data_IF_422830928722
#
_entry.id   IF_422830928722
#
_cell.length_a   1.000
_cell.length_b   1.000
_cell.length_c   1.000
_cell.angle_alpha   90.00
_cell.angle_beta   90.00
_cell.angle_gamma   90.00
#
_symmetry.space_group_name_H-M   'P 1'
#
loop_
_entity.id
_entity.type
_entity.pdbx_description
1 polymer ?
#
# COMPACT_ATOMS: atom_id res chain seq x y z
N UNK A 1 -38.34 19.97 9.94
CA UNK A 1 -38.02 20.58 8.52
C UNK A 1 -37.49 18.99 8.19
N UNK A 2 -37.47 18.83 6.92
CA UNK A 2 -37.30 17.87 5.58
C UNK A 2 -37.04 18.67 4.35
N UNK A 3 -35.99 17.61 3.84
CA UNK A 3 -35.32 17.70 2.48
C UNK A 3 -36.58 17.02 1.24
N UNK A 4 -36.76 18.49 0.88
CA UNK A 4 -37.94 18.09 -0.62
C UNK A 4 -37.67 18.10 -2.14
N UNK A 5 -36.08 18.64 -2.30
CA UNK A 5 -35.51 18.34 -3.29
C UNK A 5 -34.14 17.93 -3.34
N UNK A 6 -33.07 17.38 -3.74
CA UNK A 6 -31.60 17.37 -4.05
C UNK A 6 -31.68 16.81 -5.53
N UNK A 7 -30.41 17.64 -5.95
CA UNK A 7 -29.90 17.75 -7.37
C UNK A 7 -31.59 18.06 -8.45
N UNK A 8 -32.59 18.49 -8.11
CA UNK A 8 -33.74 19.23 -8.67
C UNK A 8 -35.02 17.85 -8.51
N UNK A 9 -34.23 16.13 -8.22
CA UNK A 9 -34.96 15.73 -7.76
C UNK A 9 -35.58 15.59 -6.87
N UNK A 10 -37.14 15.10 -6.60
CA UNK A 10 -37.76 14.99 -5.51
C UNK A 10 -37.42 13.75 -4.28
N UNK A 11 -37.63 14.07 -3.24
CA UNK A 11 -37.04 13.42 -2.06
C UNK A 11 -38.42 13.13 -1.39
N UNK A 12 -38.89 12.11 -1.41
CA UNK A 12 -40.25 11.70 -0.87
C UNK A 12 -40.52 11.77 0.20
N UNK A 13 -40.45 12.82 0.92
CA UNK A 13 -40.83 13.44 1.80
C UNK A 13 -42.52 13.27 1.80
N UNK A 14 -43.33 12.94 1.57
CA UNK A 14 -44.68 12.62 1.65
C UNK A 14 -45.06 11.02 2.21
N UNK A 15 -44.45 10.55 1.71
CA UNK A 15 -44.39 8.90 1.87
C UNK A 15 -43.50 8.45 3.33
N UNK A 16 -42.66 9.02 4.24
CA UNK A 16 -42.10 8.99 5.36
C UNK A 16 -41.01 9.22 5.35
N UNK A 17 -40.21 9.55 6.99
CA UNK A 17 -38.84 9.49 6.71
C UNK A 17 -37.68 8.41 6.16
N UNK A 18 -38.60 7.41 6.23
CA UNK A 18 -37.86 6.23 5.80
C UNK A 18 -37.68 5.60 4.41
N UNK A 19 -38.19 6.66 3.88
CA UNK A 19 -38.17 6.20 2.08
C UNK A 19 -36.79 6.66 1.40
N UNK A 20 -35.98 6.05 0.73
CA UNK A 20 -34.81 6.62 -0.05
C UNK A 20 -35.80 6.72 -1.11
N UNK A 21 -34.29 7.99 -1.68
CA UNK A 21 -34.89 8.24 -2.86
C UNK A 21 -33.22 8.05 -3.73
N UNK A 22 -33.14 7.16 -5.16
CA UNK A 22 -31.78 7.30 -5.79
C UNK A 22 -31.94 8.14 -6.63
N UNK A 23 -30.64 8.93 -6.70
CA UNK A 23 -30.64 10.66 -7.63
C UNK A 23 -28.89 10.46 -8.07
N UNK A 24 -28.80 10.13 -9.48
CA UNK A 24 -27.71 10.12 -9.97
C UNK A 24 -27.11 11.56 -10.61
N UNK A 25 -25.63 11.41 -10.16
CA UNK A 25 -24.61 12.68 -9.57
C UNK A 25 -23.70 12.49 -10.50
N UNK A 26 -22.88 13.29 -11.15
CA UNK A 26 -22.10 13.41 -11.80
C UNK A 26 -20.51 12.38 -11.57
N UNK A 27 -20.19 11.88 -10.26
CA UNK A 27 -19.02 11.03 -10.33
C UNK A 27 -20.04 9.33 -9.62
N UNK A 28 -20.84 9.53 -9.22
CA UNK A 28 -21.82 8.26 -8.48
C UNK A 28 -22.92 8.31 -8.06
N UNK A 29 -24.01 7.57 -7.19
CA UNK A 29 -25.18 7.67 -6.67
C UNK A 29 -25.56 8.08 -5.46
N UNK A 30 -26.02 9.10 -5.20
CA UNK A 30 -26.81 9.50 -4.07
C UNK A 30 -27.83 8.77 -3.36
N UNK A 31 -28.07 8.44 -2.44
CA UNK A 31 -29.12 7.35 -1.62
C UNK A 31 -30.03 8.55 -0.84
N UNK A 32 -31.02 9.35 -1.01
CA UNK A 32 -31.67 10.29 -0.15
C UNK A 32 -32.68 9.83 0.71
N UNK A 33 -32.44 10.48 2.20
CA UNK A 33 -33.84 10.25 2.73
C UNK A 33 -34.37 11.67 3.13
N UNK A 34 -35.77 12.01 3.18
CA UNK A 34 -36.29 13.00 3.72
C UNK A 34 -35.79 13.68 5.12
N UNK A 35 -35.12 13.15 5.56
CA UNK A 35 -34.27 13.95 6.83
C UNK A 35 -33.28 14.51 6.66
N UNK A 36 -32.75 14.30 5.45
CA UNK A 36 -31.69 15.01 4.62
C UNK A 36 -30.24 14.56 4.81
N UNK A 37 -30.37 12.71 5.47
CA UNK A 37 -29.24 11.88 5.79
C UNK A 37 -29.08 11.17 4.16
N UNK A 38 -27.71 10.70 3.55
CA UNK A 38 -27.83 10.17 2.44
C UNK A 38 -26.45 9.27 2.75
N UNK A 39 -26.67 8.14 1.69
CA UNK A 39 -25.47 7.31 1.44
C UNK A 39 -24.99 8.03 0.07
N UNK A 40 -23.36 7.74 -0.55
CA UNK A 40 -22.86 8.02 -1.53
C UNK A 40 -22.41 6.69 -2.21
N UNK A 41 -22.51 6.29 -2.93
CA UNK A 41 -21.52 5.40 -3.85
C UNK A 41 -21.18 5.69 -5.24
N UNK A 42 -19.19 5.46 -5.10
CA UNK A 42 -19.12 6.09 -6.28
C UNK A 42 -18.93 5.29 -7.37
N UNK A 43 -19.20 5.65 -8.55
CA UNK A 43 -19.17 4.44 -9.69
C UNK A 43 -17.93 4.39 -10.44
N UNK A 44 -17.63 2.86 -10.76
CA UNK A 44 -17.30 2.07 -11.17
C UNK A 44 -15.88 2.88 -12.70
N UNK A 45 -16.89 3.71 -13.16
CA UNK A 45 -16.68 4.39 -14.32
C UNK A 45 -15.38 5.84 -13.78
N UNK A 46 -16.23 6.23 -12.95
CA UNK A 46 -15.12 7.63 -12.19
C UNK A 46 -14.04 7.01 -11.14
N UNK A 47 -13.75 6.14 -11.14
CA UNK A 47 -12.63 5.31 -10.45
C UNK A 47 -12.02 5.19 -11.42
N UNK A 48 -11.91 5.27 -12.82
CA UNK A 48 -11.05 5.31 -13.92
C UNK A 48 -10.19 6.13 -13.98
N UNK A 49 -10.87 7.25 -14.01
CA UNK A 49 -10.69 8.75 -13.95
C UNK A 49 -10.07 9.59 -12.41
N UNK A 50 -9.99 9.37 -11.46
CA UNK A 50 -9.50 9.73 -10.92
C UNK A 50 -8.11 9.15 -10.38
N UNK A 51 -7.09 10.18 -10.40
CA UNK A 51 -5.48 10.03 -10.35
C UNK A 51 -5.32 10.31 -8.52
N UNK A 52 -4.20 9.45 -8.10
CA UNK A 52 -4.24 9.29 -6.53
C UNK A 52 -3.67 11.10 -6.27
N UNK A 53 -4.44 11.57 -5.22
CA UNK A 53 -3.81 13.01 -4.57
C UNK A 53 -4.35 14.25 -5.33
N UNK A 54 -5.16 13.51 -5.99
CA UNK A 54 -6.09 14.65 -7.01
C UNK A 54 -7.90 14.82 -6.03
N UNK A 55 -8.33 15.90 -5.78
CA UNK A 55 -9.52 16.06 -5.60
C UNK A 55 -10.80 16.62 -6.57
N UNK A 56 -11.52 15.81 -6.31
CA UNK A 56 -12.85 16.25 -7.69
C UNK A 56 -13.95 16.53 -6.50
N UNK A 57 -14.77 17.65 -6.76
CA UNK A 57 -15.60 18.27 -6.29
C UNK A 57 -16.76 18.01 -7.18
N UNK A 58 -18.36 17.55 -6.27
CA UNK A 58 -19.34 17.52 -7.07
C UNK A 58 -20.25 18.70 -6.13
N UNK A 59 -20.96 19.51 -6.93
CA UNK A 59 -21.69 20.32 -6.24
C UNK A 59 -23.32 20.50 -6.35
N UNK A 60 -24.34 20.21 -5.35
CA UNK A 60 -25.77 20.15 -5.57
C UNK A 60 -26.32 20.24 -4.85
N UNK A 61 -27.18 21.42 -5.40
CA UNK A 61 -28.50 22.09 -5.18
C UNK A 61 -29.35 21.06 -4.10
N UNK A 62 -29.98 21.63 -2.99
CA UNK A 62 -30.98 21.41 -2.38
C UNK A 62 -31.82 22.12 -1.83
N UNK A 63 -33.02 21.59 -1.80
CA UNK A 63 -34.00 22.06 -1.06
C UNK A 63 -34.90 21.86 0.19
N UNK A 64 -35.07 22.59 1.22
CA UNK A 64 -36.16 22.22 2.47
C UNK A 64 -37.22 22.67 2.69
N UNK A 65 -37.95 22.31 3.40
CA UNK A 65 -38.99 22.78 3.66
C UNK A 65 -39.35 22.40 5.24
N UNK A 66 -40.43 23.80 5.78
CA UNK A 66 -40.82 23.40 7.76
C UNK A 66 -41.55 22.72 7.59
N UNK A 67 -42.89 22.50 6.73
CA UNK A 67 -43.65 22.00 6.73
C UNK A 67 -45.15 22.43 6.99
N UNK A 68 -44.95 23.91 7.33
CA UNK A 68 -45.98 24.84 6.47
C UNK A 68 -45.91 25.72 5.82
N UNK A 69 -44.97 25.49 4.17
CA UNK A 69 -45.43 25.61 3.29
C UNK A 69 -43.79 26.99 2.89
N UNK A 70 -43.34 27.16 3.75
CA UNK A 70 -41.73 27.79 3.54
C UNK A 70 -41.35 26.65 3.24
N UNK A 71 -40.14 27.34 2.37
CA UNK A 71 -39.30 26.55 1.74
C UNK A 71 -37.80 27.27 1.71
N UNK A 72 -36.93 26.52 1.40
CA UNK A 72 -35.02 27.33 1.09
C UNK A 72 -34.45 26.46 0.01
N UNK A 73 -33.54 27.32 -0.34
CA UNK A 73 -32.40 26.55 -1.08
C UNK A 73 -30.96 26.56 -1.01
N UNK A 74 -30.18 25.69 -0.55
CA UNK A 74 -28.76 25.71 -0.55
C UNK A 74 -28.03 24.66 -1.36
N UNK A 75 -26.95 24.45 -1.31
CA UNK A 75 -26.03 24.01 -1.85
C UNK A 75 -24.84 23.17 -0.52
N UNK A 76 -24.66 21.93 -1.50
CA UNK A 76 -24.11 20.97 -0.95
C UNK A 76 -22.75 20.72 -1.89
N UNK A 77 -21.39 20.30 -0.94
CA UNK A 77 -20.34 20.16 -1.76
C UNK A 77 -20.21 18.77 -1.50
N UNK A 78 -19.32 17.87 -2.14
CA UNK A 78 -19.33 16.77 -2.14
C UNK A 78 -17.52 16.83 -2.34
N UNK A 79 -16.56 16.52 -1.66
CA UNK A 79 -15.17 16.81 -1.93
C UNK A 79 -15.18 14.96 -1.97
N UNK A 80 -14.71 14.58 -3.04
CA UNK A 80 -13.73 13.13 -3.13
C UNK A 80 -12.39 13.40 -3.53
N UNK A 81 -11.73 12.10 -2.82
CA UNK A 81 -10.07 12.22 -3.19
C UNK A 81 -10.28 11.53 -3.97
N UNK A 82 -9.50 11.14 -5.13
CA UNK A 82 -9.10 10.43 -5.98
C UNK A 82 -7.94 9.56 -5.10
N UNK A 83 -7.96 7.96 -5.28
CA UNK A 83 -6.80 7.28 -4.15
C UNK A 83 -7.10 6.06 -5.62
N UNK A 84 -5.83 5.85 -6.18
CA UNK A 84 -5.27 4.37 -6.94
C UNK A 84 -4.39 3.76 -6.40
N UNK A 85 -4.86 2.60 -5.51
CA UNK A 85 -4.48 1.89 -4.63
C UNK A 85 -3.78 1.12 -5.36
N UNK A 86 -2.29 1.53 -5.65
CA UNK A 86 -1.06 1.05 -6.65
C UNK A 86 -0.36 0.46 -5.34
N UNK A 87 -0.26 -1.14 -4.95
CA UNK A 87 0.12 -1.51 -3.91
C UNK A 87 1.70 -1.51 -4.74
N UNK A 88 2.87 -1.21 -3.11
CA UNK A 88 4.55 -1.73 -3.86
C UNK A 88 4.71 -2.81 -4.74
N UNK A 89 5.02 -3.27 -5.37
CA UNK A 89 5.17 -4.53 -6.11
C UNK A 89 6.75 -4.79 -6.03
N UNK A 90 7.12 -6.12 -5.09
CA UNK A 90 8.13 -6.54 -4.62
C UNK A 90 8.45 -8.27 -5.96
N UNK A 91 9.65 -7.95 -6.37
CA UNK A 91 10.56 -8.76 -7.18
C UNK A 91 11.04 -9.65 -6.78
N UNK A 92 11.47 -11.11 -7.10
CA UNK A 92 12.50 -11.77 -6.94
C UNK A 92 13.79 -11.49 -7.65
N UNK A 93 14.75 -11.97 -6.12
CA UNK A 93 16.48 -11.54 -6.64
C UNK A 93 17.06 -12.74 -6.56
N UNK A 94 17.98 -12.79 -7.68
CA UNK A 94 19.16 -13.40 -7.45
C UNK A 94 20.47 -12.62 -7.17
N UNK A 95 21.38 -13.39 -6.32
CA UNK A 95 22.77 -12.67 -5.91
C UNK A 95 23.24 -13.85 -5.71
N UNK A 96 24.86 -13.49 -6.63
CA UNK A 96 25.94 -15.00 -6.42
C UNK A 96 27.14 -14.28 -6.37
N UNK A 97 27.88 -15.11 -5.04
CA UNK A 97 28.55 -14.57 -4.63
C UNK A 97 30.13 -16.00 -4.05
N UNK A 98 31.17 -15.42 -4.03
CA UNK A 98 32.44 -16.19 -3.72
C UNK A 98 32.66 -15.98 -1.77
N UNK A 99 32.70 -16.82 -1.41
CA UNK A 99 33.24 -17.15 0.04
C UNK A 99 34.73 -16.62 0.18
N UNK A 100 35.00 -15.54 1.05
CA UNK A 100 36.01 -14.63 1.10
C UNK A 100 35.86 -13.25 0.38
N UNK A 101 34.57 -13.18 -0.52
CA UNK A 101 34.73 -11.89 -0.73
C UNK A 101 33.40 -11.11 0.17
N UNK A 102 33.05 -9.71 0.24
CA UNK A 102 32.24 -8.85 0.71
C UNK A 102 30.76 -9.72 0.05
N UNK A 103 29.77 -9.96 0.80
CA UNK A 103 28.78 -10.49 0.22
C UNK A 103 27.83 -9.14 0.84
N UNK A 104 27.13 -8.74 0.33
CA UNK A 104 26.54 -7.43 0.11
C UNK A 104 25.48 -7.10 -1.28
N UNK A 105 24.11 -6.40 -0.84
CA UNK A 105 23.83 -5.98 -2.28
C UNK A 105 22.36 -4.93 -1.45
N UNK A 106 21.23 -5.36 -2.59
CA UNK A 106 19.66 -4.53 -1.52
C UNK A 106 19.22 -4.97 -2.60
N UNK A 107 17.70 -5.65 -2.29
CA UNK A 107 16.87 -6.15 -1.96
C UNK A 107 15.62 -5.43 -3.01
N UNK A 108 16.08 -4.47 -2.59
CA UNK A 108 14.78 -3.53 -3.28
C UNK A 108 14.91 -3.02 -4.50
N UNK A 109 16.60 -3.04 -5.19
CA UNK A 109 16.31 -2.15 -6.55
C UNK A 109 15.70 -2.21 -7.98
N UNK A 110 15.07 -3.74 -7.75
CA UNK A 110 14.61 -4.14 -8.64
C UNK A 110 13.02 -4.20 -8.60
N UNK A 111 12.60 -3.47 -7.11
CA UNK A 111 11.33 -3.32 -6.57
C UNK A 111 10.59 -2.65 -6.89
N UNK A 112 9.31 -2.20 -7.08
CA UNK A 112 8.39 -0.39 -7.18
C UNK A 112 8.01 -0.01 -6.31
N UNK A 113 7.96 1.44 -6.22
CA UNK A 113 7.35 1.96 -5.07
C UNK A 113 5.64 1.96 -5.47
N UNK A 114 4.87 2.01 -4.20
CA UNK A 114 3.64 2.35 -4.52
C UNK A 114 3.42 3.49 -4.79
N UNK A 115 1.72 4.12 -5.09
CA UNK A 115 1.61 5.34 -5.64
C UNK A 115 2.08 6.52 -5.16
N UNK A 116 2.16 6.11 -3.61
CA UNK A 116 2.51 7.29 -2.70
C UNK A 116 3.90 7.90 -2.80
N UNK A 117 4.39 6.68 -3.46
CA UNK A 117 6.20 7.07 -3.98
C UNK A 117 7.42 6.32 -3.03
N UNK A 118 6.55 6.01 -1.82
CA UNK A 118 7.29 5.20 -0.40
C UNK A 118 7.27 3.60 -0.93
N UNK A 119 8.74 3.12 -0.39
CA UNK A 119 8.83 2.00 -0.41
C UNK A 119 10.28 1.60 0.79
N UNK A 120 9.91 1.11 1.55
CA UNK A 120 10.68 0.14 2.30
C UNK A 120 10.85 -1.16 2.82
N UNK A 121 11.73 -2.18 3.30
CA UNK A 121 11.97 -3.19 3.55
C UNK A 121 11.05 -3.39 5.39
N UNK A 122 10.40 -4.30 5.14
CA UNK A 122 9.27 -4.22 6.41
C UNK A 122 9.41 -5.65 7.22
N UNK A 123 9.79 -6.56 6.54
CA UNK A 123 10.31 -7.74 7.44
C UNK A 123 11.60 -8.78 6.38
N UNK A 124 12.33 -9.29 6.79
CA UNK A 124 13.45 -10.35 6.47
C UNK A 124 12.78 -11.94 6.94
N UNK A 125 12.89 -12.71 5.74
CA UNK A 125 12.50 -13.91 6.74
C UNK A 125 11.24 -13.86 7.97
N UNK A 126 11.53 -14.31 9.39
CA UNK A 126 9.97 -14.09 10.16
C UNK A 126 10.66 -12.96 10.91
N UNK A 127 11.76 -11.96 10.30
CA UNK A 127 12.20 -10.99 11.72
C UNK A 127 11.28 -10.02 10.96
N UNK A 128 10.44 -8.99 12.06
CA UNK A 128 10.77 -7.20 11.86
C UNK A 128 11.57 -6.23 11.44
N UNK A 129 11.88 -5.62 10.09
CA UNK A 129 13.36 -5.20 10.06
C UNK A 129 12.67 -3.26 10.55
N UNK A 130 13.76 -2.62 11.42
CA UNK A 130 13.66 -1.83 11.82
C UNK A 130 13.09 -0.58 10.86
N UNK A 131 12.22 0.21 11.30
CA UNK A 131 12.09 1.65 10.27
C UNK A 131 13.13 2.66 10.38
N UNK A 132 13.97 2.67 11.13
CA UNK A 132 14.98 3.91 10.97
C UNK A 132 16.07 3.18 9.91
N UNK A 133 16.34 4.02 8.82
CA UNK A 133 16.99 3.79 7.77
C UNK A 133 19.02 3.69 7.62
N UNK A 134 19.33 3.79 9.12
CA UNK A 134 20.27 3.71 9.63
C UNK A 134 20.29 2.61 10.78
N UNK A 135 19.47 1.93 11.04
CA UNK A 135 19.28 0.58 12.09
C UNK A 135 19.54 -0.41 11.00
N UNK A 136 20.44 -1.00 11.73
CA UNK A 136 20.66 -2.90 11.33
C UNK A 136 20.04 -3.38 11.94
N UNK A 137 19.53 -4.79 11.32
CA UNK A 137 18.40 -5.96 12.03
C UNK A 137 19.22 -6.74 11.83
N UNK A 138 19.85 -7.53 12.78
CA UNK A 138 20.53 -9.28 12.53
C UNK A 138 19.30 -9.88 12.41
N UNK A 139 19.49 -10.91 10.93
CA UNK A 139 18.38 -12.44 10.75
C UNK A 139 19.26 -13.18 10.23
N UNK A 140 19.13 -14.26 11.38
CA UNK A 140 19.93 -15.45 10.89
C UNK A 140 19.45 -15.88 9.93
N UNK A 141 20.29 -16.87 9.15
CA UNK A 141 20.33 -17.65 7.44
C UNK A 141 21.04 -18.68 7.93
N UNK A 142 21.02 -19.62 6.94
CA UNK A 142 21.24 -20.83 6.77
C UNK A 142 22.78 -21.31 7.05
N UNK A 143 23.40 -20.35 6.11
CA UNK A 143 24.97 -20.34 6.53
C UNK A 143 25.60 -19.29 7.06
N UNK A 144 24.79 -18.21 7.10
CA UNK A 144 25.89 -17.56 8.22
C UNK A 144 24.61 -16.18 8.81
N UNK A 145 24.22 -14.96 8.76
CA UNK A 145 23.72 -13.75 9.24
C UNK A 145 23.61 -12.78 7.96
N UNK A 146 22.57 -12.37 7.85
CA UNK A 146 22.18 -11.07 6.92
C UNK A 146 22.12 -10.06 8.51
N UNK A 147 22.46 -8.93 7.74
CA UNK A 147 22.40 -7.51 8.48
C UNK A 147 21.88 -6.30 7.53
N UNK A 148 20.60 -6.73 7.70
CA UNK A 148 19.64 -6.13 6.67
C UNK A 148 19.24 -4.64 7.18
N UNK A 149 18.95 -3.57 6.48
CA UNK A 149 18.40 -1.64 6.57
C UNK A 149 16.74 -1.70 6.27
N UNK A 150 16.05 -0.66 6.40
CA UNK A 150 14.53 -0.55 5.66
C UNK A 150 15.11 -0.44 4.50
N UNK A 151 15.77 0.10 3.91
CA UNK A 151 16.33 0.97 2.70
C UNK A 151 16.65 -0.52 1.74
N UNK A 152 16.54 -1.71 1.97
CA UNK A 152 16.91 -3.09 1.64
C UNK A 152 18.47 -3.38 1.14
N UNK A 153 19.46 -2.08 1.75
CA UNK A 153 20.76 -2.54 1.96
C UNK A 153 20.65 -3.60 2.53
N UNK A 154 21.61 -4.83 2.20
CA UNK A 154 22.27 -6.16 3.09
C UNK A 154 23.84 -6.36 3.15
N UNK A 155 24.68 -6.62 3.95
CA UNK A 155 25.53 -7.71 4.05
C UNK A 155 25.22 -8.76 4.38
N UNK A 156 26.21 -9.98 4.22
CA UNK A 156 25.73 -11.17 4.74
C UNK A 156 27.30 -11.83 5.33
N UNK A 157 27.48 -11.73 6.65
CA UNK A 157 28.66 -12.87 7.63
C UNK A 157 28.16 -14.27 7.49
N UNK A 158 29.06 -14.73 6.55
CA UNK A 158 29.10 -16.32 6.74
C UNK A 158 29.80 -17.02 7.28
N UNK A 159 29.16 -17.76 8.13
CA UNK A 159 29.72 -18.23 9.54
C UNK A 159 29.88 -19.50 9.08
N UNK A 160 29.66 -20.49 8.55
CA UNK A 160 29.94 -21.68 7.65
C UNK A 160 30.84 -21.87 6.73
N UNK A 161 31.56 -22.65 7.12
CA UNK A 161 32.93 -23.18 6.20
C UNK A 161 32.02 -24.21 5.19
N UNK A 162 32.42 -23.75 3.49
CA UNK A 162 31.35 -24.07 2.50
C UNK A 162 32.59 -24.83 1.61
N UNK A 163 32.55 -25.92 1.20
CA UNK A 163 33.89 -26.56 0.78
C UNK A 163 34.23 -26.10 -0.78
N UNK A 164 35.59 -25.99 -0.79
CA UNK A 164 35.78 -25.75 -2.27
C UNK A 164 35.34 -26.07 -3.60
N UNK A 165 34.83 -25.14 -4.20
CA UNK A 165 34.52 -25.40 -5.47
C UNK A 165 33.08 -25.65 -5.68
N UNK A 166 32.11 -26.12 -4.13
CA UNK A 166 30.57 -25.99 -4.69
C UNK A 166 29.96 -25.23 -4.69
N UNK A 167 28.84 -24.78 -5.25
CA UNK A 167 27.85 -23.42 -4.56
C UNK A 167 26.62 -24.09 -3.99
N UNK A 168 26.40 -23.42 -2.68
CA UNK A 168 25.31 -23.56 -1.80
C UNK A 168 24.37 -22.21 -2.22
N UNK A 169 22.98 -22.94 -2.29
CA UNK A 169 22.13 -21.68 -2.19
C UNK A 169 21.15 -22.05 -1.55
N UNK A 170 21.37 -20.49 -0.60
CA UNK A 170 19.66 -20.59 0.40
C UNK A 170 18.54 -19.46 -0.32
N UNK A 171 18.01 -19.92 -0.10
CA UNK A 171 16.46 -19.39 -0.76
C UNK A 171 15.78 -18.73 0.53
N UNK A 172 15.73 -17.79 0.86
CA UNK A 172 14.86 -16.70 1.65
C UNK A 172 13.06 -16.61 1.27
N UNK A 173 12.62 -16.82 1.52
CA UNK A 173 10.96 -16.94 1.85
C UNK A 173 10.35 -16.53 3.12
N UNK A 174 10.07 -15.38 3.32
CA UNK A 174 10.08 -14.19 2.04
C UNK A 174 10.53 -13.23 3.02
N UNK A 175 11.27 -11.84 2.37
CA UNK A 175 10.64 -10.40 2.08
C UNK A 175 9.67 -9.82 2.52
N UNK A 176 9.54 -8.73 2.97
CA UNK A 176 7.86 -7.89 2.75
C UNK A 176 8.67 -6.34 2.67
N UNK A 177 7.76 -5.95 1.91
CA UNK A 177 7.90 -4.36 1.42
C UNK A 177 6.69 -3.89 1.88
N UNK A 178 6.77 -2.47 2.51
CA UNK A 178 5.85 -2.14 2.58
C UNK A 178 5.99 -0.21 2.22
N UNK A 179 4.83 0.18 1.70
CA UNK A 179 4.60 2.01 1.63
C UNK A 179 4.07 2.87 2.33
N UNK A 180 4.08 2.03 3.59
CA UNK A 180 3.68 3.02 4.86
C UNK A 180 2.55 3.02 5.16
N UNK A 181 1.35 2.41 4.78
CA UNK A 181 0.03 3.34 4.58
C UNK A 181 -0.93 1.61 4.68
N UNK A 182 -0.15 0.52 4.87
CA UNK A 182 -0.76 -0.68 4.59
C UNK A 182 -0.56 -1.67 3.57
N UNK A 183 -0.58 -1.11 2.81
CA UNK A 183 0.12 -1.29 1.46
C UNK A 183 1.50 -2.48 1.77
N UNK A 184 1.16 -3.91 1.15
CA UNK A 184 2.60 -4.52 1.03
C UNK A 184 2.66 -5.22 0.47
N UNK A 185 3.30 -5.98 -0.39
CA UNK A 185 3.66 -7.14 -1.19
C UNK A 185 5.27 -7.95 -0.89
N UNK A 186 5.76 -9.25 -1.49
CA UNK A 186 6.77 -9.89 -1.05
C UNK A 186 6.78 -11.10 -1.81
N UNK A 187 8.28 -11.15 -2.09
CA UNK A 187 9.49 -11.61 -2.43
C UNK A 187 9.70 -12.75 -1.86
N UNK A 188 11.06 -12.99 -2.60
CA UNK A 188 12.45 -13.65 -2.60
C UNK A 188 13.94 -13.57 -2.92
N UNK A 189 14.14 -14.08 -2.28
CA UNK A 189 15.97 -13.45 -2.40
C UNK A 189 16.68 -15.26 -2.37
N UNK A 190 17.42 -14.92 -3.61
CA UNK A 190 18.41 -16.38 -3.98
C UNK A 190 19.65 -15.77 -3.73
N UNK A 191 20.55 -16.42 -2.92
CA UNK A 191 21.97 -16.32 -2.37
C UNK A 191 22.74 -17.57 -3.23
N UNK A 192 23.23 -17.32 -4.22
CA UNK A 192 24.27 -18.55 -4.41
C UNK A 192 26.13 -18.51 -4.18
N UNK A 193 26.50 -19.19 -2.79
CA UNK A 193 27.75 -18.55 -2.67
C UNK A 193 28.68 -19.64 -3.31
N UNK A 194 30.06 -19.76 -3.80
CA UNK A 194 30.81 -20.65 -4.03
C UNK A 194 31.64 -20.40 -3.27
N UNK A 195 32.23 -21.86 -2.11
CA UNK A 195 32.91 -22.33 -1.43
C UNK A 195 34.30 -22.01 -2.06
N UNK A 196 35.46 -21.87 -1.24
CA UNK A 196 36.83 -21.72 -1.71
C UNK A 196 37.67 -22.25 -0.65
N UNK A 197 38.73 -22.14 -0.76
CA UNK A 197 39.78 -22.81 0.82
C UNK A 197 39.64 -21.95 1.65
N UNK A 198 38.93 -20.66 1.33
CA UNK A 198 39.44 -19.40 2.81
C UNK A 198 38.82 -20.12 3.90
N UNK A 199 40.06 -20.52 4.67
CA UNK A 199 39.83 -20.68 6.20
C UNK A 199 40.06 -19.29 7.14
N UNK A 200 39.17 -18.77 7.72
CA UNK A 200 38.95 -17.86 8.20
C UNK A 200 39.74 -17.89 9.53
N UNK A 201 40.49 -19.03 9.68
CA UNK A 201 41.13 -19.01 10.99
C UNK A 201 42.86 -19.05 10.81
N UNK A 202 42.69 -18.59 9.90
CA UNK A 202 44.18 -18.27 9.39
C UNK A 202 44.61 -16.30 9.16
N UNK A 203 43.97 -15.43 9.53
CA UNK A 203 43.77 -13.96 10.36
C UNK A 203 44.59 -14.14 11.28
N UNK A 204 45.91 -14.15 11.33
CA UNK A 204 47.22 -13.50 12.61
C UNK A 204 46.74 -12.57 13.35
#
# INVERSE_FOLDING_TARGET
MFLRAFDGASVGAKSGNSQVTEIQGDYGTFFVKPDGSYTYVLSDAAKIGFANGESYQEKVSYKISDGSGHTDVGLFTLNIQGVTQVKPIAVDDTFHFTEGSAIAGNVLDNDIAGDNGKMFLRQFLSTKVDANNDAVTDVAGTYGTFHVKSNGEFTYELTSDLNAGQTYTEVLRYYKISDGEGHTDTAKVTLNITGTDFDSSHIA
#
